data_IF_008175603106
#
_entry.id   IF_008175603106
#
_cell.length_a   1.000
_cell.length_b   1.000
_cell.length_c   1.000
_cell.angle_alpha   90.00
_cell.angle_beta   90.00
_cell.angle_gamma   90.00
#
_symmetry.space_group_name_H-M   'P 1'
#
loop_
_entity.id
_entity.type
_entity.pdbx_description
1 polymer ?
#
# COMPACT_ATOMS: atom_id res chain seq x y z
N UNK A 1 3.54 -10.09 34.27
CA UNK A 1 2.78 -11.61 34.26
C UNK A 1 3.24 -12.15 32.56
N UNK A 2 3.39 -13.27 33.19
CA UNK A 2 3.45 -14.13 31.79
C UNK A 2 2.08 -14.29 31.30
N UNK A 3 2.51 -15.11 29.41
CA UNK A 3 2.15 -15.03 28.73
C UNK A 3 0.69 -15.89 29.12
N UNK A 4 0.52 -16.92 29.82
CA UNK A 4 -0.47 -17.72 30.23
C UNK A 4 -1.49 -16.93 30.75
N UNK A 5 -1.37 -16.27 31.66
CA UNK A 5 -1.92 -15.27 32.57
C UNK A 5 -2.91 -14.31 31.19
N UNK A 6 -1.73 -13.57 30.71
CA UNK A 6 -2.15 -12.93 29.74
C UNK A 6 -3.33 -13.10 28.40
N UNK A 7 -2.81 -14.29 27.89
CA UNK A 7 -4.06 -15.08 27.39
C UNK A 7 -5.56 -14.99 28.14
N UNK A 8 -5.84 -15.54 29.30
CA UNK A 8 -6.63 -15.73 29.69
C UNK A 8 -7.49 -14.40 30.01
N UNK A 9 -6.45 -13.38 30.51
CA UNK A 9 -7.57 -11.93 30.39
C UNK A 9 -7.71 -11.53 28.68
N UNK A 10 -7.20 -11.88 28.24
CA UNK A 10 -7.50 -11.38 26.55
C UNK A 10 -8.87 -12.09 26.13
N UNK A 11 -9.10 -13.49 26.63
CA UNK A 11 -10.42 -14.01 26.77
C UNK A 11 -11.60 -13.97 27.62
N UNK A 12 -11.36 -13.22 28.99
CA UNK A 12 -12.37 -12.59 29.45
C UNK A 12 -12.54 -11.18 28.52
N UNK A 13 -11.80 -10.71 27.84
CA UNK A 13 -12.73 -9.83 27.10
C UNK A 13 -13.37 -10.01 26.21
N UNK A 14 -13.85 -10.98 25.85
CA UNK A 14 -14.35 -11.58 24.92
C UNK A 14 -15.54 -12.40 25.47
N UNK A 15 -15.78 -12.37 26.91
CA UNK A 15 -17.16 -12.79 27.62
C UNK A 15 -18.30 -11.95 27.27
N UNK A 16 -19.62 -12.84 26.94
CA UNK A 16 -21.01 -12.37 26.91
C UNK A 16 -21.48 -11.52 27.95
N UNK A 17 -20.70 -11.63 29.05
CA UNK A 17 -20.83 -10.98 30.72
C UNK A 17 -19.90 -9.05 30.44
N UNK A 18 -20.87 -8.48 30.33
CA UNK A 18 -20.15 -6.83 30.48
C UNK A 18 -19.32 -6.60 31.58
N UNK A 19 -19.56 -7.38 32.81
CA UNK A 19 -19.26 -6.59 34.22
C UNK A 19 -17.53 -7.65 34.24
N UNK A 20 -17.62 -9.09 33.44
CA UNK A 20 -16.27 -9.73 33.40
C UNK A 20 -15.26 -9.00 32.00
N UNK A 21 -15.85 -8.30 30.80
CA UNK A 21 -15.59 -7.64 30.03
C UNK A 21 -14.72 -6.70 30.60
N UNK A 22 -15.65 -5.63 31.27
CA UNK A 22 -15.31 -4.51 31.63
C UNK A 22 -13.72 -4.49 32.86
N UNK A 23 -13.78 -5.83 33.65
CA UNK A 23 -12.58 -5.85 34.90
C UNK A 23 -11.28 -6.29 33.72
N UNK A 24 -11.81 -7.05 32.79
CA UNK A 24 -10.52 -7.99 32.14
C UNK A 24 -9.82 -6.56 31.13
N UNK A 25 -10.61 -5.48 30.58
CA UNK A 25 -10.01 -4.76 29.85
C UNK A 25 -9.26 -3.75 31.07
N UNK A 26 -9.84 -3.52 32.03
CA UNK A 26 -8.93 -2.43 33.24
C UNK A 26 -7.83 -3.57 33.72
N UNK A 27 -8.19 -4.49 33.59
CA UNK A 27 -6.80 -5.20 34.18
C UNK A 27 -5.60 -5.13 32.88
N UNK A 28 -5.98 -5.35 31.63
CA UNK A 28 -4.89 -5.08 30.30
C UNK A 28 -4.48 -3.70 30.37
N UNK A 29 -5.35 -2.67 30.82
CA UNK A 29 -4.84 -0.95 31.07
C UNK A 29 -3.73 -0.93 32.20
N UNK A 30 -4.31 -1.64 33.55
CA UNK A 30 -3.38 -2.16 34.73
C UNK A 30 -1.68 -2.43 34.12
N UNK A 31 -1.67 -3.36 33.09
CA UNK A 31 -0.52 -4.37 32.78
C UNK A 31 0.00 -3.68 31.94
N UNK A 32 -0.42 -2.97 30.92
CA UNK A 32 -0.03 -2.45 29.77
C UNK A 32 1.67 -1.60 29.81
N UNK A 33 2.26 -1.45 30.76
CA UNK A 33 3.27 -1.01 31.08
C UNK A 33 4.07 -1.68 31.99
N UNK A 34 3.74 -3.12 31.73
CA UNK A 34 5.00 -3.58 32.33
C UNK A 34 5.74 -4.52 31.75
N UNK A 35 7.12 -5.10 31.87
CA UNK A 35 7.96 -4.88 30.89
C UNK A 35 7.51 -6.40 30.42
N UNK A 36 8.31 -6.33 28.69
CA UNK A 36 7.92 -7.07 27.95
C UNK A 36 6.42 -7.23 27.51
N UNK A 37 5.28 -6.17 28.33
CA UNK A 37 3.99 -6.58 27.27
C UNK A 37 3.83 -6.90 26.21
N UNK A 38 4.62 -5.93 25.53
CA UNK A 38 4.72 -5.69 23.92
C UNK A 38 4.84 -7.14 23.16
N UNK A 39 6.26 -7.50 23.48
CA UNK A 39 6.71 -8.51 23.02
C UNK A 39 5.40 -9.98 23.61
N UNK A 40 4.99 -9.53 24.35
CA UNK A 40 4.12 -11.01 25.00
C UNK A 40 2.53 -10.96 23.92
N UNK A 41 2.15 -9.47 23.75
CA UNK A 41 1.36 -9.50 22.89
C UNK A 41 1.63 -9.67 21.46
N UNK A 42 2.68 -9.49 20.83
CA UNK A 42 2.73 -9.97 19.75
C UNK A 42 3.25 -11.28 19.40
N UNK A 43 3.81 -12.19 20.48
CA UNK A 43 3.89 -13.45 20.60
C UNK A 43 2.56 -14.22 20.75
N UNK A 44 1.52 -13.74 21.45
CA UNK A 44 0.22 -14.16 21.50
C UNK A 44 -0.37 -13.50 19.87
N UNK A 45 -0.43 -12.44 19.14
CA UNK A 45 -0.86 -12.40 18.06
C UNK A 45 -0.63 -13.34 17.11
N UNK A 46 0.50 -13.60 17.03
CA UNK A 46 1.12 -14.75 15.62
C UNK A 46 1.00 -16.04 16.25
N UNK A 47 0.96 -16.64 17.29
CA UNK A 47 0.69 -17.72 18.00
C UNK A 47 -0.09 -18.83 17.03
N UNK A 48 -0.70 -19.18 16.23
CA UNK A 48 -1.56 -20.09 15.69
C UNK A 48 -2.28 -21.41 16.23
N UNK A 49 -1.56 -21.44 17.43
CA UNK A 49 -2.62 -22.39 18.44
C UNK A 49 -3.00 -21.68 19.32
N UNK A 50 -2.96 -20.22 19.50
CA UNK A 50 -4.28 -19.48 20.28
C UNK A 50 -5.46 -18.87 19.65
N UNK A 51 -6.37 -19.07 20.28
CA UNK A 51 -8.07 -18.76 19.44
C UNK A 51 -7.63 -17.72 18.76
N UNK A 52 -8.31 -17.67 17.72
CA UNK A 52 -8.20 -16.41 16.71
C UNK A 52 -9.07 -15.15 17.46
N UNK A 53 -10.01 -15.00 18.26
CA UNK A 53 -10.77 -14.13 18.96
C UNK A 53 -9.98 -13.64 19.60
N UNK A 54 -8.97 -14.49 20.44
CA UNK A 54 -8.02 -13.94 21.78
C UNK A 54 -6.82 -13.53 20.86
N UNK A 55 -6.24 -13.76 19.56
CA UNK A 55 -5.52 -13.06 18.95
C UNK A 55 -6.11 -11.37 18.09
N UNK A 56 -7.10 -11.17 17.99
CA UNK A 56 -7.48 -10.20 17.59
C UNK A 56 -7.85 -9.42 18.70
N UNK A 57 -8.11 -9.57 20.06
CA UNK A 57 -8.32 -8.45 20.87
C UNK A 57 -6.38 -8.64 21.08
N UNK A 58 -5.96 -8.80 21.11
CA UNK A 58 -4.57 -8.55 21.53
C UNK A 58 -4.01 -7.51 20.33
N UNK A 59 -4.46 -8.21 18.78
CA UNK A 59 -3.93 -7.16 18.02
C UNK A 59 -5.05 -5.83 17.73
N UNK A 60 -5.94 -5.58 18.61
CA UNK A 60 -6.54 -4.40 18.53
C UNK A 60 -5.95 -3.41 19.66
N UNK A 61 -5.46 -4.23 21.33
CA UNK A 61 -4.98 -4.11 22.44
C UNK A 61 -3.70 -3.49 21.94
N UNK A 62 -2.96 -3.94 21.66
CA UNK A 62 -1.54 -3.70 20.58
C UNK A 62 -1.45 -2.11 19.58
N UNK A 63 -2.46 -2.09 19.30
CA UNK A 63 -2.93 -1.00 18.35
C UNK A 63 -2.81 0.03 18.83
N UNK A 64 -3.91 -0.14 19.28
CA UNK A 64 -4.25 1.07 20.64
C UNK A 64 -3.38 1.96 21.16
N UNK A 65 -2.24 0.73 21.89
CA UNK A 65 -1.46 1.08 22.65
C UNK A 65 -0.21 1.52 22.04
N UNK A 66 0.37 1.10 20.65
CA UNK A 66 1.14 1.91 19.93
C UNK A 66 0.93 3.31 18.92
N UNK A 67 -0.61 3.07 18.91
CA UNK A 67 -1.20 4.62 18.20
C UNK A 67 -1.29 5.87 19.65
N UNK A 68 -1.24 5.54 20.85
CA UNK A 68 -1.30 6.57 21.76
C UNK A 68 0.34 6.54 22.23
N UNK A 69 0.87 5.54 22.39
CA UNK A 69 1.93 5.78 23.29
C UNK A 69 3.57 5.99 22.51
N UNK A 70 3.73 5.30 21.02
CA UNK A 70 4.91 5.65 20.45
C UNK A 70 5.23 6.70 20.50
N UNK A 71 4.72 7.70 20.01
CA UNK A 71 5.37 8.54 19.30
C UNK A 71 4.53 10.36 20.14
N UNK A 72 4.17 10.10 22.02
CA UNK A 72 3.09 11.07 22.16
C UNK A 72 2.94 12.35 21.72
N UNK A 73 2.15 13.20 21.98
CA UNK A 73 2.30 14.81 21.16
C UNK A 73 2.02 15.85 22.56
N UNK A 74 2.80 16.79 22.88
CA UNK A 74 2.04 17.75 23.95
C UNK A 74 3.09 17.79 24.77
N UNK A 75 3.35 18.85 25.57
CA UNK A 75 4.39 19.57 26.00
C UNK A 75 4.66 18.35 27.48
N UNK A 76 3.23 17.97 28.24
CA UNK A 76 2.73 17.00 29.18
C UNK A 76 3.04 16.00 28.90
N UNK A 77 3.72 15.28 27.70
CA UNK A 77 3.50 13.83 27.32
C UNK A 77 5.08 13.31 27.51
N UNK A 78 4.51 12.20 28.40
CA UNK A 78 5.68 11.16 29.32
C UNK A 78 5.55 10.45 28.08
N UNK A 79 7.62 10.06 27.40
CA UNK A 79 7.26 8.97 26.77
C UNK A 79 7.27 7.42 28.12
N UNK A 80 6.36 6.20 27.24
CA UNK A 80 5.79 5.66 27.97
C UNK A 80 6.41 3.94 27.36
N UNK A 81 6.91 4.10 26.39
CA UNK A 81 7.99 3.22 25.86
C UNK A 81 9.11 3.64 25.60
N UNK A 82 9.61 2.16 26.44
CA UNK A 82 11.29 2.23 26.39
C UNK A 82 12.11 1.97 24.94
N UNK A 83 13.37 2.71 25.14
CA UNK A 83 14.36 2.81 23.89
C UNK A 83 14.08 1.09 23.23
N UNK A 84 14.31 0.24 24.55
CA UNK A 84 14.79 -1.78 24.25
C UNK A 84 12.98 -1.99 23.68
N UNK A 85 11.93 -0.96 24.49
CA UNK A 85 10.65 -2.33 23.60
C UNK A 85 10.46 -1.82 22.38
N UNK A 86 10.95 -0.40 21.76
CA UNK A 86 10.78 0.34 20.21
C UNK A 86 11.55 -0.72 20.16
N UNK A 87 12.89 -0.82 20.03
CA UNK A 87 13.39 -2.30 19.03
C UNK A 87 12.70 -3.44 19.03
N UNK A 88 12.62 -4.16 19.88
CA UNK A 88 12.10 -5.19 19.73
C UNK A 88 10.67 -5.15 18.91
N UNK A 89 10.31 -4.36 18.83
CA UNK A 89 8.74 -3.94 18.75
C UNK A 89 8.98 -3.59 16.85
N UNK A 90 10.43 -2.57 16.39
CA UNK A 90 10.55 -2.77 15.27
C UNK A 90 10.93 -4.17 14.81
N UNK A 91 12.02 -4.99 15.28
CA UNK A 91 12.63 -6.32 14.91
C UNK A 91 11.30 -7.03 14.47
N UNK A 92 10.07 -7.54 15.24
CA UNK A 92 9.29 -8.33 15.07
C UNK A 92 8.19 -8.39 14.56
N UNK A 93 7.78 -7.24 14.65
CA UNK A 93 6.39 -5.85 13.33
C UNK A 93 6.80 -6.35 12.38
N UNK A 94 8.10 -6.68 11.42
CA UNK A 94 8.27 -6.82 9.98
C UNK A 94 8.09 -8.09 9.89
N UNK A 95 8.49 -8.81 10.60
CA UNK A 95 8.46 -10.61 10.16
C UNK A 95 6.67 -10.93 10.61
N UNK A 96 6.33 -10.25 11.61
CA UNK A 96 4.47 -10.97 12.23
C UNK A 96 4.16 -10.26 10.73
N UNK A 97 3.66 -9.26 10.61
CA UNK A 97 3.11 -8.69 9.39
C UNK A 97 3.12 -9.62 8.05
N UNK A 98 3.99 -10.21 7.81
CA UNK A 98 3.98 -11.52 6.72
C UNK A 98 3.19 -12.46 6.92
N UNK A 99 3.21 -12.82 8.64
CA UNK A 99 3.49 -14.68 8.37
C UNK A 99 1.61 -14.30 8.81
N UNK A 100 0.81 -13.21 9.96
CA UNK A 100 -0.16 -12.81 9.94
C UNK A 100 -1.12 -13.27 9.39
N UNK A 101 -2.52 -13.72 9.70
CA UNK A 101 -3.40 -13.58 8.97
C UNK A 101 -4.46 -12.48 8.76
N UNK A 102 -5.14 -12.00 7.04
CA UNK A 102 -5.37 -10.64 7.02
C UNK A 102 -6.05 -10.09 7.97
N UNK A 103 -7.22 -10.40 8.77
CA UNK A 103 -7.76 -9.77 9.83
C UNK A 103 -6.68 -9.37 10.51
N UNK A 104 -5.29 -9.73 11.15
CA UNK A 104 -4.65 -9.54 11.92
C UNK A 104 -3.75 -8.32 11.46
N UNK A 105 -3.00 -9.33 10.07
CA UNK A 105 -2.47 -8.06 9.26
C UNK A 105 -2.75 -6.42 9.32
N UNK A 106 -4.19 -6.13 9.36
CA UNK A 106 -4.81 -4.96 9.14
C UNK A 106 -4.31 -3.90 10.40
N UNK A 107 -4.68 -4.62 11.79
CA UNK A 107 -4.09 -4.20 13.07
C UNK A 107 -2.53 -3.85 12.84
N UNK A 108 -1.84 -4.76 12.20
CA UNK A 108 -0.24 -4.58 12.54
C UNK A 108 0.03 -3.70 11.36
N UNK A 109 -0.56 -3.73 10.04
CA UNK A 109 -0.43 -2.44 9.23
C UNK A 109 -0.65 -1.11 9.71
N UNK A 110 -1.51 -1.18 10.80
CA UNK A 110 -1.90 0.20 11.40
C UNK A 110 -0.66 0.86 12.45
N UNK A 111 -0.30 -0.49 13.16
CA UNK A 111 1.08 0.21 14.06
C UNK A 111 2.21 0.44 13.28
N UNK A 112 2.10 -0.41 11.89
CA UNK A 112 3.60 -0.04 11.17
C UNK A 112 3.62 1.29 10.95
N UNK A 113 2.34 1.97 10.23
CA UNK A 113 2.03 2.70 9.54
C UNK A 113 2.48 4.41 11.01
N UNK A 114 1.69 3.79 12.25
CA UNK A 114 2.23 5.37 13.28
C UNK A 114 3.71 5.04 13.06
N UNK A 115 4.29 3.90 13.71
CA UNK A 115 5.91 3.66 13.59
C UNK A 115 6.57 4.42 12.74
N UNK A 116 6.23 4.03 11.05
CA UNK A 116 6.67 3.88 10.14
C UNK A 116 7.00 5.88 10.22
N UNK A 117 5.55 6.42 10.47
CA UNK A 117 5.59 7.87 10.35
C UNK A 117 6.45 8.66 11.44
N UNK A 118 6.28 8.20 12.54
CA UNK A 118 7.39 8.74 13.65
C UNK A 118 8.95 8.27 13.72
N UNK A 119 9.55 7.32 13.29
CA UNK A 119 10.63 7.07 13.01
C UNK A 119 11.62 6.78 11.58
N UNK A 120 10.90 6.79 10.56
CA UNK A 120 11.89 6.64 9.46
C UNK A 120 11.85 8.13 9.11
N UNK A 121 12.63 8.48 8.55
CA UNK A 121 14.29 7.45 8.27
C UNK A 121 15.32 7.86 9.46
N UNK A 122 15.07 8.55 10.46
CA UNK A 122 16.15 8.77 11.04
C UNK A 122 16.11 7.85 12.54
N UNK A 123 15.34 7.53 12.74
CA UNK A 123 15.49 6.11 14.09
C UNK A 123 15.07 5.45 13.37
N UNK A 124 14.73 4.47 11.86
CA UNK A 124 14.78 3.60 11.51
C UNK A 124 15.15 3.41 10.42
N UNK A 125 16.38 3.70 10.18
CA UNK A 125 17.02 3.90 9.13
C UNK A 125 17.30 2.41 8.00
N UNK A 126 17.46 1.57 8.64
CA UNK A 126 17.44 0.24 7.87
C UNK A 126 15.97 -0.67 7.32
N UNK A 127 15.16 0.07 7.80
CA UNK A 127 14.03 -0.66 7.34
C UNK A 127 13.65 -0.56 5.57
N UNK A 128 14.47 0.28 4.89
CA UNK A 128 14.56 0.09 3.93
C UNK A 128 15.41 -0.50 2.95
N UNK A 129 17.12 -1.33 3.96
CA UNK A 129 17.19 -1.71 3.48
C UNK A 129 16.55 -3.37 3.64
N UNK A 130 16.17 -3.89 4.86
CA UNK A 130 15.04 -4.54 5.07
C UNK A 130 13.98 -4.97 3.81
N UNK A 131 13.31 -3.71 3.13
CA UNK A 131 12.15 -4.04 2.29
C UNK A 131 13.28 -4.19 0.92
N UNK A 132 14.62 -3.71 0.57
CA UNK A 132 14.94 -4.18 -0.29
C UNK A 132 15.51 -5.78 -0.21
N UNK A 133 16.21 -6.02 0.45
CA UNK A 133 16.29 -7.33 0.70
C UNK A 133 14.69 -8.34 0.64
N UNK A 134 13.71 -8.15 1.17
CA UNK A 134 12.33 -8.92 0.95
C UNK A 134 11.70 -8.90 -0.45
N UNK A 135 12.34 -7.23 -1.47
CA UNK A 135 12.02 -7.77 -2.54
C UNK A 135 12.40 -8.61 -3.63
N UNK A 136 13.52 -8.92 -2.81
CA UNK A 136 14.23 -9.96 -4.21
C UNK A 136 14.16 -10.99 -3.41
N UNK A 137 13.64 -11.51 -2.49
CA UNK A 137 13.51 -13.04 -1.46
C UNK A 137 11.93 -13.58 -1.64
N UNK A 138 11.85 -14.58 -0.85
CA UNK A 138 10.42 -15.06 -1.53
C UNK A 138 9.12 -14.12 -0.11
N UNK A 139 9.74 -13.14 0.38
CA UNK A 139 8.54 -12.49 1.45
C UNK A 139 8.25 -10.93 0.39
N UNK A 140 8.04 -11.20 -0.85
CA UNK A 140 7.24 -9.74 -1.85
C UNK A 140 6.31 -9.78 -1.22
N UNK A 141 5.27 -10.40 -1.01
CA UNK A 141 3.92 -9.66 -0.54
C UNK A 141 4.65 -8.81 0.89
N UNK A 142 5.25 -9.12 2.10
CA UNK A 142 5.36 -8.09 3.31
C UNK A 142 6.49 -7.33 2.41
N UNK A 143 7.80 -7.28 1.81
CA UNK A 143 8.06 -5.65 1.80
C UNK A 143 6.99 -4.89 1.18
N UNK A 144 6.21 -5.21 -0.04
CA UNK A 144 5.07 -4.64 -0.75
C UNK A 144 4.59 -4.01 -0.01
N UNK A 145 3.80 -4.51 0.74
CA UNK A 145 2.71 -4.09 2.16
C UNK A 145 3.07 -3.27 3.00
N UNK A 146 4.67 -3.43 3.29
CA UNK A 146 5.81 -2.51 4.17
C UNK A 146 6.03 -0.96 3.09
N UNK A 147 6.74 -1.47 1.70
CA UNK A 147 6.79 -0.07 0.93
C UNK A 147 5.74 0.76 0.69
N UNK A 148 4.28 -0.27 0.57
CA UNK A 148 3.26 0.57 0.34
C UNK A 148 2.63 1.68 1.21
N UNK A 149 2.93 1.15 2.78
CA UNK A 149 2.89 2.24 4.01
C UNK A 149 3.94 3.13 4.18
N UNK A 150 5.15 2.98 3.84
CA UNK A 150 6.53 4.12 3.01
C UNK A 150 6.12 5.28 2.05
N UNK A 151 5.73 4.31 1.30
CA UNK A 151 5.90 5.37 0.02
C UNK A 151 4.56 6.21 0.23
N UNK A 152 3.23 5.67 0.93
CA UNK A 152 2.18 6.47 1.30
C UNK A 152 2.40 7.92 2.35
N UNK A 153 3.46 7.41 3.40
CA UNK A 153 3.84 8.31 4.32
C UNK A 153 4.22 9.65 3.36
N UNK A 154 4.79 9.73 2.04
CA UNK A 154 5.35 11.07 1.36
C UNK A 154 4.26 11.01 0.13
N UNK A 155 3.76 11.02 0.56
CA UNK A 155 2.14 10.73 -1.21
C UNK A 155 1.71 12.56 -0.97
N UNK A 156 1.65 13.15 -0.04
CA UNK A 156 0.91 14.74 0.53
C UNK A 156 2.19 15.42 0.66
N UNK A 157 3.44 15.31 1.33
CA UNK A 157 4.36 15.73 1.65
C UNK A 157 5.04 17.23 1.04
N UNK A 158 5.56 17.90 1.61
CA UNK A 158 6.19 18.97 0.71
C UNK A 158 7.51 18.45 -0.20
N UNK A 159 7.69 19.58 -0.75
CA UNK A 159 9.17 19.57 -1.62
C UNK A 159 10.54 18.54 -0.72
N UNK A 160 10.48 19.96 0.12
CA UNK A 160 11.44 19.69 1.58
C UNK A 160 11.54 17.79 2.00
N UNK A 161 10.32 18.10 2.46
CA UNK A 161 10.10 16.16 2.84
C UNK A 161 9.89 15.27 2.62
N UNK A 162 9.61 15.68 0.93
CA UNK A 162 9.98 14.05 0.08
C UNK A 162 11.46 14.18 -0.29
N UNK A 163 12.41 14.64 0.03
CA UNK A 163 13.76 14.26 -0.20
C UNK A 163 13.85 12.72 0.44
N UNK A 164 13.01 11.77 1.19
CA UNK A 164 13.01 10.27 1.24
C UNK A 164 12.85 9.55 0.49
N UNK A 165 11.52 9.94 -0.68
CA UNK A 165 11.17 9.63 -1.36
C UNK A 165 11.90 9.21 -2.31
N UNK A 166 13.27 10.17 -3.12
CA UNK A 166 14.54 10.05 -4.19
C UNK A 166 14.72 8.36 -3.88
N UNK A 167 15.25 8.34 -2.64
CA UNK A 167 15.87 7.02 -2.01
C UNK A 167 15.26 5.61 -2.02
N UNK A 168 14.05 6.03 -1.82
CA UNK A 168 13.09 4.89 -1.50
C UNK A 168 12.79 4.57 -3.39
N UNK A 169 12.50 5.75 -4.02
CA UNK A 169 12.26 5.16 -5.61
C UNK A 169 13.74 4.78 -6.34
N UNK A 170 15.07 4.97 -6.08
CA UNK A 170 16.14 4.67 -6.78
C UNK A 170 16.43 2.96 -6.05
N UNK A 171 16.41 2.85 -4.76
CA UNK A 171 17.07 1.50 -4.10
C UNK A 171 15.61 0.49 -4.67
N UNK A 172 14.37 0.47 -5.04
CA UNK A 172 13.42 0.13 -4.88
C UNK A 172 12.82 -0.53 -6.07
N UNK A 173 12.71 0.57 -7.21
CA UNK A 173 12.19 0.62 -8.44
C UNK A 173 12.64 -0.44 -9.23
N UNK A 174 13.93 -0.62 -9.24
CA UNK A 174 14.58 -1.33 -10.41
C UNK A 174 13.99 -3.02 -9.87
N UNK A 175 13.60 -3.07 -8.32
CA UNK A 175 13.16 -4.60 -8.13
C UNK A 175 11.90 -4.47 -8.37
N UNK A 176 11.06 -3.73 -8.24
CA UNK A 176 9.60 -3.81 -8.05
C UNK A 176 9.44 -3.32 -9.82
N UNK A 177 10.36 -2.98 -10.55
CA UNK A 177 9.60 -3.21 -11.85
C UNK A 177 10.16 -4.72 -12.91
N UNK A 178 11.34 -5.19 -12.16
CA UNK A 178 11.53 -6.58 -12.54
C UNK A 178 10.13 -7.52 -11.90
N UNK A 179 9.95 -7.69 -10.89
CA UNK A 179 8.48 -8.12 -10.31
C UNK A 179 7.38 -7.64 -10.86
N UNK A 180 7.23 -6.99 -11.62
CA UNK A 180 5.50 -6.30 -12.16
C UNK A 180 5.67 -6.68 -13.25
N UNK A 181 7.21 -6.70 -14.01
CA UNK A 181 7.06 -7.81 -15.07
C UNK A 181 6.85 -8.92 -15.48
N UNK A 182 7.64 -9.66 -14.68
CA UNK A 182 6.97 -11.26 -14.17
C UNK A 182 5.45 -11.02 -14.51
N UNK A 183 4.87 -10.84 -12.92
CA UNK A 183 3.88 -10.70 -12.47
C UNK A 183 2.59 -10.51 -13.91
N UNK A 184 2.90 -9.30 -14.95
CA UNK A 184 2.27 -8.86 -16.18
C UNK A 184 2.29 -10.27 -17.28
N UNK A 185 3.12 -11.01 -17.26
CA UNK A 185 3.75 -11.78 -18.77
C UNK A 185 2.88 -13.10 -17.96
N UNK A 186 2.32 -13.76 -16.54
CA UNK A 186 1.76 -14.45 -16.51
C UNK A 186 0.54 -14.80 -17.06
N UNK A 187 0.40 -16.76 -18.01
CA UNK A 187 -0.59 -16.58 -18.94
C UNK A 187 -2.43 -16.30 -17.91
N UNK A 188 -2.02 -17.41 -17.46
CA UNK A 188 -3.21 -17.84 -16.62
C UNK A 188 -2.86 -17.23 -14.85
N UNK A 189 -3.13 -16.18 -14.44
CA UNK A 189 -2.56 -15.64 -13.05
C UNK A 189 -3.74 -16.04 -12.35
N UNK A 190 -3.41 -16.72 -10.67
CA UNK A 190 -4.36 -16.72 -9.70
C UNK A 190 -4.63 -15.63 -9.11
N UNK A 191 -5.75 -15.75 -8.27
CA UNK A 191 -6.22 -14.29 -7.75
C UNK A 191 -4.83 -13.49 -6.51
N UNK A 192 -3.90 -13.81 -6.61
CA UNK A 192 -2.77 -13.80 -5.81
C UNK A 192 -1.99 -12.73 -6.36
N UNK A 193 -2.05 -12.56 -7.80
CA UNK A 193 -1.03 -12.13 -8.34
C UNK A 193 -1.99 -10.72 -8.51
N UNK A 194 -2.92 -10.55 -8.98
CA UNK A 194 -3.72 -9.47 -8.63
C UNK A 194 -3.34 -8.41 -7.24
N UNK A 195 -2.95 -9.12 -6.03
CA UNK A 195 -2.50 -8.36 -4.72
C UNK A 195 -1.14 -8.05 -4.37
N UNK A 196 -0.36 -8.82 -5.51
CA UNK A 196 1.00 -7.73 -6.16
C UNK A 196 0.95 -6.96 -7.06
N UNK A 197 0.18 -6.94 -7.90
CA UNK A 197 -0.07 -6.25 -8.82
C UNK A 197 -0.72 -4.93 -8.27
N UNK A 198 -1.50 -4.71 -7.45
CA UNK A 198 -2.29 -3.74 -7.21
C UNK A 198 -1.20 -3.01 -6.66
N UNK A 199 -0.51 -3.14 -5.27
CA UNK A 199 0.01 -2.36 -3.74
C UNK A 199 1.69 -2.21 -5.47
N UNK A 200 1.83 -2.47 -6.18
CA UNK A 200 2.90 -2.36 -7.16
C UNK A 200 2.44 -0.61 -7.48
N UNK A 201 1.09 -0.73 -8.06
CA UNK A 201 0.45 0.41 -9.08
C UNK A 201 0.38 1.58 -7.44
N UNK A 202 -0.08 1.05 -6.86
CA UNK A 202 -0.72 2.24 -5.54
C UNK A 202 1.14 2.57 -5.10
N UNK A 203 1.90 2.11 -4.62
CA UNK A 203 3.65 2.48 -4.67
C UNK A 203 3.89 3.66 -5.70
N UNK A 204 3.64 3.24 -7.04
CA UNK A 204 4.31 3.94 -8.08
C UNK A 204 3.26 5.66 -7.83
N UNK A 205 2.09 4.81 -7.93
CA UNK A 205 0.92 6.25 -7.88
C UNK A 205 1.58 7.36 -6.57
N UNK A 206 1.73 6.56 -5.44
CA UNK A 206 2.17 7.64 -4.21
C UNK A 206 4.01 8.55 -4.22
N UNK A 207 4.24 7.23 -5.18
CA UNK A 207 5.73 8.02 -5.38
C UNK A 207 5.58 9.23 -6.38
N UNK A 208 5.15 9.36 -7.55
CA UNK A 208 4.94 10.22 -8.60
C UNK A 208 3.71 11.55 -8.31
N UNK A 209 3.12 11.38 -6.83
CA UNK A 209 1.66 12.22 -6.70
C UNK A 209 2.12 14.13 -6.51
N UNK A 210 2.96 14.12 -6.28
CA UNK A 210 3.65 15.69 -6.57
C UNK A 210 4.03 15.94 -7.66
N UNK A 211 5.20 14.98 -7.52
CA UNK A 211 6.83 15.20 -8.78
C UNK A 211 6.86 13.55 -9.29
N UNK A 212 7.54 13.96 -10.84
CA UNK A 212 8.11 12.73 -11.33
C UNK A 212 9.77 12.14 -10.47
N UNK A 213 9.86 11.30 -9.20
CA UNK A 213 10.86 11.00 -9.17
C UNK A 213 12.09 11.04 -10.55
N UNK A 214 13.58 11.61 -10.44
CA UNK A 214 14.95 11.53 -11.10
C UNK A 214 14.96 10.02 -11.84
N UNK A 215 15.05 8.90 -11.28
CA UNK A 215 14.74 7.68 -12.19
C UNK A 215 13.40 7.48 -12.88
N UNK A 216 12.54 8.12 -12.56
CA UNK A 216 11.57 7.98 -13.40
C UNK A 216 11.74 9.12 -14.88
N UNK A 217 12.47 9.91 -14.90
CA UNK A 217 12.90 10.94 -16.27
C UNK A 217 13.64 10.20 -17.25
N UNK A 218 14.12 8.55 -16.38
CA UNK A 218 15.37 8.42 -17.62
C UNK A 218 14.23 7.16 -18.75
N UNK A 219 14.22 7.83 -19.96
CA UNK A 219 13.18 7.13 -20.93
C UNK A 219 13.33 5.58 -20.94
N UNK A 220 13.86 5.16 -20.52
CA UNK A 220 13.92 3.71 -20.79
C UNK A 220 13.79 2.91 -19.46
N UNK A 221 13.73 3.51 -18.66
CA UNK A 221 13.13 2.93 -17.43
C UNK A 221 11.70 3.32 -17.32
N UNK A 222 11.17 4.99 -18.08
CA UNK A 222 9.95 5.19 -17.81
C UNK A 222 9.26 4.67 -18.93
N UNK A 223 9.45 4.18 -20.29
CA UNK A 223 8.95 3.43 -21.20
C UNK A 223 8.81 1.86 -20.81
N UNK A 224 9.51 1.08 -19.64
CA UNK A 224 9.14 -0.12 -19.21
C UNK A 224 8.15 -0.06 -18.24
N UNK A 225 7.76 0.97 -17.05
CA UNK A 225 6.84 1.17 -16.58
C UNK A 225 5.30 1.43 -17.59
N UNK A 226 5.35 2.43 -18.26
CA UNK A 226 4.53 2.77 -19.50
C UNK A 226 3.83 1.12 -19.75
N UNK A 227 4.84 0.98 -20.60
CA UNK A 227 3.66 -0.43 -21.14
C UNK A 227 3.96 -1.47 -20.50
N UNK A 228 4.47 -1.77 -18.98
CA UNK A 228 3.38 -2.34 -18.34
C UNK A 228 2.35 -2.02 -17.88
N UNK A 229 2.23 -0.81 -17.41
CA UNK A 229 1.01 0.00 -17.48
C UNK A 229 -0.48 -0.03 -18.35
N UNK A 230 0.29 -0.33 -19.66
CA UNK A 230 -0.48 -0.74 -21.07
C UNK A 230 -1.19 -1.75 -21.28
N UNK A 231 -0.12 -2.98 -20.64
CA UNK A 231 -0.23 -4.10 -20.71
C UNK A 231 -1.38 -5.27 -19.75
N UNK A 232 -1.38 -4.11 -18.46
CA UNK A 232 -2.48 -4.10 -17.43
C UNK A 232 -3.95 -3.80 -17.89
N UNK A 233 -3.69 -2.52 -18.74
CA UNK A 233 -5.40 -2.65 -19.51
C UNK A 233 -5.39 -3.06 -20.22
N UNK A 234 -5.05 -3.73 -21.25
CA UNK A 234 -5.28 -4.62 -22.15
C UNK A 234 -5.31 -5.86 -21.78
N UNK A 235 -4.94 -6.37 -20.60
CA UNK A 235 -5.09 -7.83 -20.52
C UNK A 235 -6.79 -7.99 -19.67
N UNK A 236 -7.02 -9.06 -20.62
CA UNK A 236 -8.68 -9.74 -20.00
C UNK A 236 -8.53 -9.75 -18.71
N UNK A 237 -9.36 -9.33 -17.79
CA UNK A 237 -9.52 -9.77 -16.41
C UNK A 237 -10.10 -11.23 -15.97
N UNK A 238 -9.48 -12.23 -15.83
CA UNK A 238 -9.54 -13.72 -15.85
C UNK A 238 -10.95 -13.91 -14.77
N UNK A 239 -12.18 -15.19 -15.41
CA UNK A 239 -13.08 -15.23 -14.79
C UNK A 239 -13.17 -15.88 -13.69
N UNK A 240 -12.31 -16.60 -13.66
CA UNK A 240 -12.04 -17.98 -12.24
C UNK A 240 -11.52 -16.96 -11.04
N UNK A 241 -12.34 -17.39 -9.87
CA UNK A 241 -12.03 -16.66 -8.75
C UNK A 241 -13.09 -15.21 -8.64
N UNK A 242 -13.35 -14.92 -9.59
CA UNK A 242 -14.34 -13.98 -9.75
C UNK A 242 -15.49 -13.68 -8.69
N UNK A 243 -15.93 -13.03 -8.08
CA UNK A 243 -16.80 -12.92 -6.95
C UNK A 243 -18.35 -12.60 -7.06
N UNK A 244 -19.43 -13.07 -7.23
CA UNK A 244 -20.53 -13.08 -7.82
C UNK A 244 -20.74 -11.94 -6.98
N UNK A 245 -21.11 -11.83 -5.81
CA UNK A 245 -21.67 -10.38 -4.83
C UNK A 245 -20.63 -9.54 -5.45
N UNK A 246 -21.82 -8.81 -6.13
CA UNK A 246 -21.46 -7.17 -7.07
C UNK A 246 -20.55 -6.50 -5.86
N UNK A 247 -20.52 -6.19 -4.65
CA UNK A 247 -19.34 -5.29 -4.20
C UNK A 247 -18.40 -5.80 -3.68
N UNK A 248 -18.50 -7.12 -3.71
CA UNK A 248 -16.63 -8.02 -3.80
C UNK A 248 -16.06 -7.60 -4.98
N UNK A 249 -17.17 -7.83 -6.40
CA UNK A 249 -16.78 -7.96 -7.34
C UNK A 249 -15.63 -6.07 -7.93
N UNK A 250 -16.60 -5.35 -7.53
CA UNK A 250 -15.99 -3.96 -7.43
C UNK A 250 -15.12 -3.94 -6.99
N UNK A 251 -14.80 -4.73 -5.89
CA UNK A 251 -13.50 -4.49 -4.95
C UNK A 251 -12.00 -5.39 -5.03
N UNK A 252 -12.53 -6.31 -5.78
CA UNK A 252 -12.05 -6.96 -6.16
C UNK A 252 -10.20 -6.78 -7.35
N UNK A 253 -9.00 -7.61 -6.33
CA UNK A 253 -7.83 -7.35 -6.98
C UNK A 253 -7.53 -6.90 -8.44
N UNK A 254 -8.42 -7.50 -9.32
CA UNK A 254 -8.08 -6.90 -10.77
C UNK A 254 -8.47 -6.22 -11.06
N UNK A 255 -9.78 -5.78 -10.52
CA UNK A 255 -10.32 -4.30 -11.50
C UNK A 255 -9.82 -3.32 -10.52
N UNK A 256 -8.96 -3.52 -9.15
CA UNK A 256 -8.34 -2.63 -8.57
C UNK A 256 -7.34 -2.33 -9.30
N UNK A 257 -6.49 -3.54 -9.76
CA UNK A 257 -5.42 -3.30 -10.75
C UNK A 257 -5.75 -1.74 -11.66
N UNK A 258 -6.10 -1.95 -12.88
CA UNK A 258 -6.76 -1.79 -13.98
C UNK A 258 -7.43 -0.34 -13.12
N UNK A 259 -7.95 -0.08 -12.56
CA UNK A 259 -8.99 1.53 -11.39
C UNK A 259 -7.15 1.88 -11.15
N UNK A 260 -6.09 1.43 -10.68
CA UNK A 260 -4.92 2.28 -10.26
C UNK A 260 -4.17 2.39 -11.38
N UNK A 261 -3.96 1.72 -12.36
CA UNK A 261 -3.40 2.20 -13.79
C UNK A 261 -3.80 3.21 -14.17
N UNK A 262 -4.96 3.00 -14.82
CA UNK A 262 -6.04 4.41 -15.21
C UNK A 262 -5.70 5.36 -14.69
N UNK A 263 -5.93 5.65 -12.96
CA UNK A 263 -5.46 6.44 -12.39
C UNK A 263 -3.95 7.60 -12.39
N UNK A 264 -3.20 6.16 -12.76
CA UNK A 264 -1.80 6.35 -13.09
C UNK A 264 -1.56 7.43 -14.14
N UNK A 265 -2.19 6.68 -15.26
CA UNK A 265 -1.88 7.68 -16.39
C UNK A 265 -2.81 8.74 -16.61
N UNK A 266 -4.28 8.78 -15.94
CA UNK A 266 -4.54 10.19 -15.72
C UNK A 266 -4.01 10.80 -15.24
N UNK A 267 -3.18 10.72 -13.87
CA UNK A 267 -2.07 11.52 -13.04
C UNK A 267 -1.21 11.89 -14.13
N UNK A 268 -0.45 11.22 -14.72
CA UNK A 268 0.70 11.83 -15.86
C UNK A 268 -0.17 12.19 -16.85
N UNK A 269 -0.73 12.49 -17.65
CA UNK A 269 -0.95 12.99 -18.53
C UNK A 269 -1.69 14.50 -17.48
N UNK A 270 -2.49 14.58 -17.05
CA UNK A 270 -3.19 15.88 -16.01
C UNK A 270 -2.25 17.27 -15.45
N UNK A 271 -0.86 16.06 -14.73
CA UNK A 271 -0.27 16.71 -14.11
C UNK A 271 1.05 16.98 -14.78
N UNK A 272 1.41 16.62 -15.41
CA UNK A 272 3.31 16.41 -15.75
C UNK A 272 2.94 16.32 -17.52
N UNK A 273 1.99 15.83 -18.24
CA UNK A 273 1.70 15.37 -20.02
C UNK A 273 1.11 16.79 -20.59
N UNK A 274 0.15 17.92 -19.35
CA UNK A 274 -0.30 18.55 -20.41
C UNK A 274 0.68 20.00 -20.76
N UNK A 275 1.01 20.18 -21.67
CA UNK A 275 1.97 21.42 -22.40
C UNK A 275 1.58 22.72 -21.70
N UNK A 276 0.27 22.73 -21.79
CA UNK A 276 -0.47 24.03 -21.64
C UNK A 276 -0.30 24.48 -19.53
N UNK A 277 0.27 23.04 -19.13
CA UNK A 277 -0.05 23.84 -17.61
C UNK A 277 1.73 23.29 -17.28
N UNK A 278 2.57 22.97 -17.81
CA UNK A 278 4.35 22.98 -17.88
C UNK A 278 5.05 24.24 -17.84
N UNK A 279 5.83 24.02 -16.56
CA UNK A 279 6.83 24.78 -16.06
C UNK A 279 7.97 24.30 -17.46
N UNK A 280 8.93 25.00 -17.75
CA UNK A 280 10.04 24.79 -18.83
C UNK A 280 10.50 23.83 -18.44
N UNK A 281 11.17 23.43 -17.42
CA UNK A 281 11.91 22.10 -16.64
C UNK A 281 10.74 20.75 -17.06
N UNK A 282 9.46 21.11 -17.28
CA UNK A 282 8.86 20.03 -16.86
C UNK A 282 8.19 19.91 -18.70
N UNK A 283 8.66 20.91 -19.38
CA UNK A 283 8.25 21.30 -20.88
C UNK A 283 8.51 19.53 -21.83
N UNK A 284 9.68 19.16 -21.52
CA UNK A 284 10.40 18.20 -22.04
C UNK A 284 9.90 16.69 -21.66
N UNK A 285 9.54 16.74 -20.81
CA UNK A 285 8.46 15.04 -20.33
C UNK A 285 7.24 15.47 -20.90
N UNK A 286 6.50 16.56 -20.63
CA UNK A 286 4.97 16.57 -21.57
C UNK A 286 5.42 16.34 -22.51
N UNK A 287 6.46 16.93 -23.72
CA UNK A 287 6.62 16.32 -24.92
C UNK A 287 6.39 14.86 -25.28
N UNK A 288 7.41 14.75 -24.41
CA UNK A 288 7.88 12.87 -24.81
C UNK A 288 6.39 12.31 -24.56
N UNK A 289 5.99 12.27 -23.46
CA UNK A 289 4.38 11.94 -23.03
C UNK A 289 3.80 11.78 -24.23
N UNK A 290 3.51 13.38 -24.26
CA UNK A 290 2.25 13.71 -25.64
C UNK A 290 2.38 12.55 -27.34
N UNK A 291 4.04 12.72 -27.25
CA UNK A 291 4.78 12.08 -28.36
C UNK A 291 4.29 10.36 -28.39
N UNK A 292 4.90 9.26 -27.65
CA UNK A 292 4.73 7.99 -27.29
C UNK A 292 3.72 7.81 -26.74
N UNK A 293 2.90 8.49 -26.12
CA UNK A 293 2.24 7.38 -24.98
C UNK A 293 0.59 7.67 -24.89
N UNK A 294 0.47 9.37 -25.61
CA UNK A 294 -0.73 9.73 -25.23
C UNK A 294 -2.26 9.62 -25.83
N UNK A 295 -1.84 8.82 -27.04
CA UNK A 295 -2.38 8.17 -28.07
C UNK A 295 -2.87 6.68 -27.65
N UNK A 296 -1.68 5.97 -26.99
CA UNK A 296 -1.61 4.42 -26.42
C UNK A 296 -2.80 4.32 -26.08
N UNK A 297 -2.66 5.48 -25.03
CA UNK A 297 -3.55 5.52 -23.40
C UNK A 297 -4.64 6.08 -23.90
N UNK A 298 -5.40 6.80 -24.71
CA UNK A 298 -6.40 6.73 -25.18
C UNK A 298 -7.39 5.79 -26.25
N UNK A 299 -6.40 4.90 -26.83
CA UNK A 299 -6.94 3.46 -27.63
C UNK A 299 -6.96 2.64 -26.16
N UNK A 300 -6.21 2.19 -25.21
CA UNK A 300 -6.49 1.95 -24.43
C UNK A 300 -7.60 1.86 -23.14
N UNK A 301 -8.09 3.39 -23.04
CA UNK A 301 -9.28 3.93 -22.52
C UNK A 301 -10.39 3.19 -23.19
N UNK A 302 -10.61 3.61 -24.67
CA UNK A 302 -11.62 3.61 -25.26
C UNK A 302 -11.79 1.94 -25.65
N UNK A 303 -11.08 1.03 -25.67
CA UNK A 303 -11.17 -0.63 -25.85
C UNK A 303 -11.37 -0.74 -24.29
N UNK A 304 -11.36 -0.26 -22.80
CA UNK A 304 -12.29 -0.40 -21.93
C UNK A 304 -13.67 0.13 -21.97
N UNK A 305 -13.87 1.07 -22.15
CA UNK A 305 -15.40 1.36 -22.93
C UNK A 305 -15.89 0.14 -24.11
N UNK A 306 -15.40 -0.09 -24.78
CA UNK A 306 -15.95 -0.71 -25.81
C UNK A 306 -16.26 -2.48 -25.04
N UNK A 307 -16.08 -2.63 -23.86
CA UNK A 307 -16.37 -3.41 -23.15
C UNK A 307 -18.10 -3.27 -22.64
N UNK A 308 -18.12 -2.33 -22.27
CA UNK A 308 -19.87 -1.98 -21.79
C UNK A 308 -20.38 -2.54 -23.19
N UNK A 309 -19.86 -1.34 -24.17
CA UNK A 309 -21.09 -1.93 -25.70
C UNK A 309 -21.31 -3.07 -26.00
N UNK A 310 -20.49 -3.91 -25.88
CA UNK A 310 -20.36 -5.39 -26.16
C UNK A 310 -21.23 -6.06 -25.23
N UNK A 311 -22.10 -5.97 -23.89
CA UNK A 311 -22.27 -6.21 -22.97
C UNK A 311 -21.36 -7.02 -21.58
N UNK A 312 -19.94 -6.58 -21.94
CA UNK A 312 -19.36 -6.78 -20.89
C UNK A 312 -19.58 -6.06 -19.35
N UNK A 313 -18.63 -6.43 -18.10
CA UNK A 313 -18.76 -5.86 -17.18
C UNK A 313 -17.53 -4.66 -16.86
N UNK A 314 -17.82 -3.90 -16.32
CA UNK A 314 -16.03 -2.64 -16.67
C UNK A 314 -16.86 -1.89 -15.12
N UNK A 315 -16.38 -2.07 -13.88
CA UNK A 315 -16.59 -1.16 -12.49
C UNK A 315 -17.39 0.29 -13.06
N UNK A 316 -18.15 0.97 -12.09
CA UNK A 316 -18.52 2.63 -12.50
C UNK A 316 -17.61 3.28 -12.34
N UNK A 317 -16.03 2.97 -11.58
CA UNK A 317 -15.21 3.80 -10.87
C UNK A 317 -14.25 3.79 -12.05
N UNK A 318 -13.93 2.47 -12.58
CA UNK A 318 -13.15 2.75 -14.02
C UNK A 318 -13.13 3.49 -15.01
N UNK A 319 -14.94 3.27 -15.30
CA UNK A 319 -15.65 4.17 -16.59
C UNK A 319 -15.70 5.50 -16.23
N UNK A 320 -15.75 6.12 -14.85
CA UNK A 320 -15.66 7.32 -14.10
C UNK A 320 -14.23 8.11 -14.60
N UNK A 321 -13.14 7.57 -14.36
CA UNK A 321 -11.75 7.61 -14.65
C UNK A 321 -11.50 7.65 -15.92
N UNK A 322 -11.66 6.91 -16.62
CA UNK A 322 -11.77 6.95 -18.45
C UNK A 322 -12.54 7.90 -18.91
N UNK A 323 -13.38 7.84 -18.50
CA UNK A 323 -14.33 9.14 -19.19
C UNK A 323 -13.71 10.68 -19.00
N UNK A 324 -13.40 11.09 -17.07
CA UNK A 324 -12.69 11.73 -17.11
C UNK A 324 -11.28 12.73 -17.86
N UNK A 325 -10.39 11.04 -18.03
CA UNK A 325 -9.58 11.63 -19.11
C UNK A 325 -9.96 11.93 -20.41
N UNK A 326 -11.11 11.16 -21.27
CA UNK A 326 -11.72 11.73 -22.13
C UNK A 326 -11.95 13.01 -22.25
N UNK A 327 -12.73 13.65 -21.29
CA UNK A 327 -13.31 14.94 -21.03
C UNK A 327 -12.27 16.12 -20.86
N UNK A 328 -10.74 15.34 -20.55
CA UNK A 328 -9.95 16.13 -20.29
C UNK A 328 -9.31 17.11 -21.87
N UNK A 329 -8.70 18.09 -22.10
CA UNK A 329 -8.15 18.69 -23.87
C UNK A 329 -7.31 17.72 -24.19
N UNK A 330 -7.31 16.70 -24.08
CA UNK A 330 -6.46 15.48 -24.58
C UNK A 330 -7.02 15.17 -25.84
N UNK A 331 -8.43 14.69 -25.54
CA UNK A 331 -9.54 14.43 -26.84
C UNK A 331 -8.97 15.38 -28.04
N UNK A 332 -9.26 16.46 -27.52
CA UNK A 332 -9.01 17.43 -28.52
C UNK A 332 -7.96 17.55 -29.56
N UNK A 333 -6.38 17.36 -28.70
CA UNK A 333 -5.40 17.36 -28.86
C UNK A 333 -4.69 16.30 -30.12
N UNK A 334 -5.31 15.09 -29.31
CA UNK A 334 -4.90 13.47 -30.01
C UNK A 334 -5.84 13.71 -31.37
N UNK A 335 -7.04 13.90 -31.79
CA UNK A 335 -7.70 14.17 -32.90
C UNK A 335 -7.13 15.15 -33.77
N UNK A 336 -6.96 16.14 -33.61
CA UNK A 336 -6.47 17.17 -34.04
C UNK A 336 -4.97 17.09 -34.91
N UNK A 337 -4.17 16.15 -34.66
CA UNK A 337 -2.57 16.10 -34.84
C UNK A 337 -2.71 14.65 -35.06
#
# INVERSE_FOLDING_TARGET
MDLPSLVVILQACLSPNPNERKVAEQSLNQFQYAPQHLLRLLQIIVDNNCDMGVRQVASIHFKNFIAKNWSPHGSDAQQKISQSDKDVVRDHILVFVTQAPPLLRVQLGECLKTIIHSDYPEQWPHLLDWVKHNLQDQQVFGALFVLRILSRKYEFKSDEERTPVYRIVEETFPHLLNIFNKLVQIVNPSPEVADLIKPICKIFWSSIYLEIPTLLLDQNIFNTWMMLFLNVLERHVPLEGQPIDPELRKSWGWWKGKKWTVQILNRLYTRFGDLNLQNPENRAFAQMFQKHYAGKVLECHLNLLNVIRVGGYLPDRVINLVLQYLSNRCFYFIILH
#
